data_IF_354992798824
#
_entry.id   IF_354992798824
#
_cell.length_a   1.000
_cell.length_b   1.000
_cell.length_c   1.000
_cell.angle_alpha   90.00
_cell.angle_beta   90.00
_cell.angle_gamma   90.00
#
_symmetry.space_group_name_H-M   'P 1'
#
loop_
_entity.id
_entity.type
_entity.pdbx_description
1 polymer ?
#
# COMPACT_ATOMS: atom_id res chain seq x y z
N UNK A 1 -8.91 -30.21 11.98
CA UNK A 1 -7.57 -29.13 11.42
C UNK A 1 -8.39 -28.80 10.79
N UNK A 2 -8.65 -27.39 10.67
CA UNK A 2 -9.24 -26.36 9.65
C UNK A 2 -8.20 -25.68 8.86
N UNK A 3 -7.64 -26.59 7.53
CA UNK A 3 -7.03 -25.82 6.55
C UNK A 3 -7.62 -24.61 6.11
N UNK A 4 -7.23 -23.37 6.47
CA UNK A 4 -7.32 -22.07 5.77
C UNK A 4 -7.33 -22.50 4.13
N UNK A 5 -8.09 -22.91 3.59
CA UNK A 5 -7.81 -22.96 2.16
C UNK A 5 -8.08 -20.95 1.70
N UNK A 6 -6.75 -20.33 1.78
CA UNK A 6 -6.32 -19.40 0.79
C UNK A 6 -6.89 -19.37 -0.74
N UNK A 7 -7.73 -19.04 -0.58
CA UNK A 7 -8.50 -18.96 -1.78
C UNK A 7 -7.91 -17.77 -2.58
N UNK A 8 -6.64 -17.77 -3.36
CA UNK A 8 -5.96 -16.77 -4.10
C UNK A 8 -6.86 -15.86 -5.17
N UNK A 9 -7.73 -15.50 -4.22
CA UNK A 9 -8.93 -14.17 -4.83
C UNK A 9 -8.50 -12.78 -4.14
N UNK A 10 -7.31 -12.31 -5.14
CA UNK A 10 -7.11 -10.79 -4.81
C UNK A 10 -6.77 -10.22 -5.95
N UNK A 11 -7.06 -9.28 -6.43
CA UNK A 11 -6.50 -8.50 -7.42
C UNK A 11 -4.98 -8.11 -7.56
N UNK A 12 -4.39 -9.01 -8.72
CA UNK A 12 -3.09 -9.21 -7.96
C UNK A 12 -1.98 -8.17 -8.10
N UNK A 13 -2.30 -6.68 -8.47
CA UNK A 13 -1.95 -5.63 -8.29
C UNK A 13 -1.30 -4.87 -6.98
N UNK A 14 -2.53 -5.70 -5.89
CA UNK A 14 -2.37 -4.89 -4.46
C UNK A 14 -1.76 -6.00 -3.42
N UNK A 15 -1.29 -7.30 -4.30
CA UNK A 15 -0.68 -8.49 -2.97
C UNK A 15 0.60 -7.87 -2.82
N UNK A 16 0.64 -8.03 -1.39
CA UNK A 16 1.98 -7.64 -0.95
C UNK A 16 3.16 -9.03 -0.96
N UNK A 17 3.76 -8.74 -0.87
CA UNK A 17 5.58 -9.42 -1.13
C UNK A 17 5.40 -10.67 -0.19
N UNK A 18 4.95 -10.12 0.88
CA UNK A 18 4.95 -11.44 2.09
C UNK A 18 3.64 -12.56 1.78
N UNK A 19 2.72 -12.11 1.21
CA UNK A 19 1.57 -13.08 0.80
C UNK A 19 2.42 -13.69 0.08
N UNK A 20 2.88 -13.38 -1.00
CA UNK A 20 3.21 -13.68 -2.01
C UNK A 20 4.15 -14.91 -1.43
N UNK A 21 5.06 -15.03 -1.10
CA UNK A 21 6.54 -15.37 -0.55
C UNK A 21 6.00 -16.37 0.65
N UNK A 22 5.37 -16.00 1.48
CA UNK A 22 5.08 -16.91 3.14
C UNK A 22 3.70 -16.61 3.16
N UNK A 23 2.71 -16.78 2.50
CA UNK A 23 1.43 -16.79 2.40
C UNK A 23 0.99 -16.53 3.79
N UNK A 24 1.79 -15.17 4.77
CA UNK A 24 1.13 -14.83 5.85
C UNK A 24 0.35 -13.61 5.62
N UNK A 25 -0.64 -13.72 5.93
CA UNK A 25 -1.39 -12.10 5.75
C UNK A 25 -1.40 -11.25 7.57
N UNK A 26 -0.95 -9.87 7.08
CA UNK A 26 -0.57 -9.28 8.74
C UNK A 26 -1.13 -8.04 8.39
N UNK A 27 -1.59 -7.47 9.29
CA UNK A 27 -1.82 -5.98 9.17
C UNK A 27 -0.96 -4.87 8.17
N UNK A 28 0.10 -5.53 7.93
CA UNK A 28 0.98 -4.39 7.00
C UNK A 28 0.76 -4.72 5.68
N UNK A 29 0.06 -5.84 5.46
CA UNK A 29 -0.55 -6.46 4.25
C UNK A 29 -0.99 -5.34 3.43
N UNK A 30 -1.96 -4.77 4.56
CA UNK A 30 -3.02 -3.87 4.11
C UNK A 30 -2.25 -2.86 3.85
N UNK A 31 -1.33 -2.04 4.40
CA UNK A 31 -0.29 -1.20 4.49
C UNK A 31 0.05 -0.78 3.07
N UNK A 32 0.79 -2.07 2.18
CA UNK A 32 1.43 -2.45 1.13
C UNK A 32 0.01 -1.85 0.30
N UNK A 33 -1.26 -2.60 0.38
CA UNK A 33 -2.52 -2.41 -0.66
C UNK A 33 -2.74 -1.12 -0.72
N UNK A 34 -2.65 -0.14 0.78
CA UNK A 34 -2.48 1.33 0.74
C UNK A 34 -1.78 2.31 -0.30
N UNK A 35 -0.71 1.48 -0.55
CA UNK A 35 0.22 2.26 -0.74
C UNK A 35 0.08 2.32 -2.63
N UNK A 36 -0.45 1.02 -3.04
CA UNK A 36 -0.49 0.76 -4.47
C UNK A 36 -1.85 1.68 -4.69
N UNK A 37 -3.02 2.11 -3.85
CA UNK A 37 -4.35 2.85 -3.92
C UNK A 37 -3.77 3.86 -4.42
N UNK A 38 -3.08 4.59 -3.39
CA UNK A 38 -2.32 5.84 -3.41
C UNK A 38 -1.92 6.58 -4.49
N UNK A 39 -0.72 5.80 -4.64
CA UNK A 39 0.18 5.23 -6.51
C UNK A 39 -1.25 5.44 -7.32
N UNK A 40 -2.41 4.80 -7.56
CA UNK A 40 -3.32 4.75 -8.39
C UNK A 40 -3.63 6.33 -8.57
N UNK A 41 -4.44 6.52 -7.49
CA UNK A 41 -5.38 7.41 -7.36
C UNK A 41 -4.75 8.77 -8.35
N UNK A 42 -3.00 8.78 -8.12
CA UNK A 42 -2.76 9.96 -8.17
C UNK A 42 -1.84 9.54 -10.16
N UNK A 43 -1.56 8.31 -10.16
CA UNK A 43 -0.67 7.81 -11.86
C UNK A 43 -2.02 7.76 -12.66
N UNK A 44 -3.33 7.06 -12.14
CA UNK A 44 -4.19 6.31 -13.06
C UNK A 44 -3.78 5.06 -13.56
N UNK A 45 -2.53 4.40 -13.04
CA UNK A 45 -2.46 3.01 -12.60
C UNK A 45 -1.86 2.55 -11.84
N UNK A 46 -1.96 1.38 -11.32
CA UNK A 46 -1.30 0.67 -10.44
C UNK A 46 0.28 0.73 -10.65
N UNK A 47 1.14 0.43 -9.32
CA UNK A 47 2.22 0.78 -9.84
C UNK A 47 2.92 -1.01 -10.04
N UNK A 48 2.60 -1.73 -10.36
CA UNK A 48 2.50 -3.13 -10.61
C UNK A 48 1.55 -3.48 -10.94
N UNK A 49 1.91 -3.59 -12.59
CA UNK A 49 0.76 -4.05 -13.57
C UNK A 49 1.79 -5.01 -15.00
N UNK A 50 0.94 -5.52 -15.03
CA UNK A 50 1.45 -6.18 -16.51
C UNK A 50 0.07 -7.41 -17.06
N UNK A 51 0.60 -7.59 -18.25
CA UNK A 51 -0.72 -8.56 -19.16
C UNK A 51 -1.48 -9.74 -18.40
N UNK A 52 -0.20 -10.70 -17.34
CA UNK A 52 -0.43 -11.74 -16.85
C UNK A 52 0.28 -11.95 -15.22
N UNK A 53 -0.57 -12.09 -14.35
CA UNK A 53 -0.11 -11.84 -13.03
C UNK A 53 0.94 -12.51 -12.53
N UNK A 54 2.02 -13.43 -13.07
CA UNK A 54 3.06 -14.07 -12.66
C UNK A 54 3.88 -12.92 -13.18
N UNK A 55 4.09 -11.97 -14.25
CA UNK A 55 4.53 -10.94 -14.42
C UNK A 55 4.41 -9.79 -13.29
N UNK A 56 3.10 -9.42 -12.87
CA UNK A 56 2.92 -8.65 -11.83
C UNK A 56 3.92 -9.16 -10.91
N UNK A 57 3.31 -10.79 -10.12
CA UNK A 57 4.24 -10.77 -8.85
C UNK A 57 5.96 -10.62 -9.34
N UNK A 58 6.40 -11.30 -9.88
CA UNK A 58 7.60 -10.70 -10.76
C UNK A 58 8.10 -9.17 -10.27
N UNK A 59 7.45 -8.40 -10.73
CA UNK A 59 7.66 -6.70 -10.58
C UNK A 59 7.46 -6.39 -8.65
N UNK A 60 6.64 -6.88 -8.20
CA UNK A 60 6.29 -6.41 -7.18
C UNK A 60 7.66 -7.70 -5.90
N UNK A 61 8.38 -8.68 -6.24
CA UNK A 61 9.39 -8.78 -5.07
C UNK A 61 10.38 -8.47 -6.10
N UNK A 62 10.79 -7.68 -7.14
CA UNK A 62 11.73 -6.20 -7.30
C UNK A 62 11.03 -5.33 -7.31
N UNK A 63 10.49 -5.12 -6.57
CA UNK A 63 10.48 -3.25 -6.58
C UNK A 63 10.46 -2.77 -7.71
N UNK A 64 10.07 -2.94 -8.75
CA UNK A 64 10.20 -3.03 -10.26
C UNK A 64 9.32 -1.77 -10.67
N UNK A 65 9.17 -0.73 -10.52
CA UNK A 65 8.33 0.85 -10.56
C UNK A 65 8.35 1.51 -10.84
N UNK A 66 8.36 3.20 -11.52
CA UNK A 66 8.65 3.87 -11.49
C UNK A 66 7.38 5.21 -11.55
N UNK A 67 7.80 6.03 -10.79
CA UNK A 67 6.65 7.25 -10.95
C UNK A 67 7.01 8.11 -11.95
N UNK A 68 5.40 8.50 -12.30
CA UNK A 68 5.45 9.53 -13.49
C UNK A 68 6.11 11.22 -13.14
N UNK A 69 6.48 11.55 -14.40
CA UNK A 69 6.80 12.84 -14.36
C UNK A 69 5.56 13.79 -13.42
N UNK A 70 5.77 14.90 -12.56
CA UNK A 70 5.13 15.65 -11.73
C UNK A 70 4.66 14.83 -10.64
N UNK A 71 4.96 13.63 -10.65
CA UNK A 71 4.29 13.08 -8.75
C UNK A 71 4.57 13.79 -7.80
N UNK A 72 3.93 14.46 -7.23
CA UNK A 72 4.17 14.97 -5.99
C UNK A 72 4.79 14.46 -4.58
N UNK A 73 5.91 15.30 -4.50
CA UNK A 73 7.23 14.53 -3.77
C UNK A 73 6.09 14.19 -2.32
N UNK A 74 5.44 14.98 -1.46
CA UNK A 74 5.01 13.91 -0.60
C UNK A 74 4.60 13.03 -0.45
N UNK A 75 3.73 12.89 -1.75
CA UNK A 75 2.98 11.30 -2.41
C UNK A 75 3.89 10.53 -3.05
N UNK A 76 4.91 10.81 -3.06
CA UNK A 76 6.02 9.63 -3.23
C UNK A 76 6.91 9.42 -2.20
N UNK A 77 7.15 10.01 -1.30
CA UNK A 77 7.66 9.84 0.03
C UNK A 77 6.74 8.97 0.69
N UNK A 78 5.39 9.50 0.90
CA UNK A 78 4.54 8.30 1.25
C UNK A 78 4.36 6.97 0.77
N UNK A 79 4.55 6.49 -0.70
CA UNK A 79 4.32 5.45 -1.17
C UNK A 79 5.79 4.85 -0.77
N UNK A 80 6.98 5.05 -0.95
CA UNK A 80 8.14 5.35 -0.76
C UNK A 80 8.36 4.36 0.39
N UNK A 81 7.92 4.80 1.57
CA UNK A 81 7.54 4.47 2.99
C UNK A 81 6.44 3.45 3.44
N UNK A 82 5.57 2.97 2.16
CA UNK A 82 4.63 1.98 2.63
C UNK A 82 5.30 1.25 1.91
N UNK A 83 5.43 1.02 0.08
CA UNK A 83 5.74 0.22 -0.64
C UNK A 83 7.36 -0.44 -0.10
N UNK A 84 7.74 -0.65 1.19
CA UNK A 84 8.32 -2.13 1.39
C UNK A 84 8.32 -3.34 1.55
N UNK A 85 9.42 -4.03 1.22
CA UNK A 85 9.57 -5.16 0.75
C UNK A 85 9.41 -6.24 2.65
N UNK A 86 9.97 -5.40 3.58
CA UNK A 86 10.15 -5.88 4.59
C UNK A 86 8.86 -5.34 5.44
N UNK A 87 8.06 -6.07 5.35
CA UNK A 87 6.64 -5.54 5.95
C UNK A 87 6.93 -4.97 7.61
N UNK A 88 7.91 -5.17 8.33
CA UNK A 88 8.12 -4.46 9.49
C UNK A 88 8.42 -3.13 9.44
N UNK A 89 8.72 -2.74 8.38
CA UNK A 89 9.18 -1.65 8.02
C UNK A 89 8.63 -0.42 7.45
N UNK A 90 7.30 -0.46 6.65
CA UNK A 90 6.61 -0.17 6.49
C UNK A 90 5.61 0.51 7.53
N UNK A 91 5.91 2.07 6.72
CA UNK A 91 4.60 3.52 7.87
C UNK A 91 3.90 2.97 8.03
N UNK A 92 3.27 2.86 9.77
CA UNK A 92 2.41 2.35 10.32
C UNK A 92 2.41 1.18 10.99
N UNK A 93 3.09 0.33 10.71
CA UNK A 93 3.43 -0.98 11.02
C UNK A 93 4.06 -1.40 12.74
N UNK A 94 4.23 -0.22 12.91
CA UNK A 94 4.65 -0.23 14.09
C UNK A 94 4.11 0.31 14.73
N UNK A 95 2.76 1.54 14.50
CA UNK A 95 2.26 1.97 15.18
C UNK A 95 1.51 1.37 16.40
N UNK A 96 1.43 2.10 17.49
CA UNK A 96 0.39 1.61 18.65
C UNK A 96 -0.75 2.43 18.99
N UNK A 97 -1.44 1.03 19.10
CA UNK A 97 -3.23 0.88 18.30
C UNK A 97 -3.29 1.09 17.31
N UNK A 98 -4.71 1.17 16.78
CA UNK A 98 -5.46 1.06 15.48
C UNK A 98 -5.54 2.61 14.69
N UNK A 99 -4.89 3.50 15.39
CA UNK A 99 -4.99 5.19 14.98
C UNK A 99 -3.92 5.07 13.86
N UNK A 100 -2.88 4.60 13.71
CA UNK A 100 -1.91 4.64 12.47
C UNK A 100 -1.42 6.33 12.70
N UNK A 101 -0.67 6.65 13.30
CA UNK A 101 -0.44 8.68 13.70
C UNK A 101 0.65 8.60 12.72
N UNK A 102 1.62 7.68 12.57
CA UNK A 102 3.25 7.91 11.67
C UNK A 102 2.40 8.18 10.09
N UNK A 103 1.35 7.62 9.79
CA UNK A 103 0.33 7.61 8.31
C UNK A 103 -0.49 9.13 8.89
N UNK A 104 -1.22 9.14 9.51
CA UNK A 104 -1.95 10.66 9.78
C UNK A 104 -1.24 12.02 10.00
N UNK A 105 0.34 11.83 10.51
CA UNK A 105 1.13 13.12 10.74
C UNK A 105 1.64 13.10 9.33
N UNK A 106 1.86 12.39 8.07
CA UNK A 106 2.81 12.61 6.91
C UNK A 106 2.57 13.67 6.70
N UNK A 107 3.72 14.20 5.74
CA UNK A 107 3.13 15.82 5.07
C UNK A 107 1.98 15.69 3.81
N UNK A 108 2.52 14.64 2.97
CA UNK A 108 0.74 14.37 2.00
C UNK A 108 -0.30 14.23 3.35
N UNK A 109 -0.63 14.46 4.29
CA UNK A 109 -1.99 14.59 4.60
C UNK A 109 -2.05 16.06 5.39
N UNK A 110 -1.43 16.77 5.41
CA UNK A 110 -1.05 17.89 6.10
C UNK A 110 -2.33 18.58 5.66
N UNK A 111 -3.06 19.34 6.66
CA UNK A 111 -4.17 20.67 6.82
C UNK A 111 -5.49 19.32 7.33
N UNK A 112 -5.33 18.04 7.06
CA UNK A 112 -6.69 16.92 7.05
C UNK A 112 -6.69 16.75 8.89
N UNK A 113 -8.38 17.26 8.66
CA UNK A 113 -9.00 16.98 10.36
C UNK A 113 -9.55 15.36 10.33
N UNK A 114 -8.69 14.71 11.11
CA UNK A 114 -9.02 13.38 11.13
C UNK A 114 -10.36 12.93 11.72
N UNK A 115 -10.37 14.17 13.00
CA UNK A 115 -11.71 13.85 14.02
C UNK A 115 -13.07 14.29 12.85
N UNK A 116 -13.15 14.94 12.28
CA UNK A 116 -14.71 15.23 11.70
C UNK A 116 -14.14 15.08 10.28
N UNK A 117 -13.33 13.79 9.51
CA UNK A 117 -13.43 13.76 8.28
C UNK A 117 -15.10 13.10 8.16
N UNK A 118 -15.40 12.17 8.62
CA UNK A 118 -16.38 11.91 7.98
C UNK A 118 -17.80 12.97 7.83
N UNK A 119 -17.58 14.36 8.14
CA UNK A 119 -19.24 15.51 8.68
C UNK A 119 -18.20 16.02 7.32
N UNK A 120 -17.47 16.25 7.12
CA UNK A 120 -16.87 16.73 5.56
C UNK A 120 -17.31 16.88 4.35
N UNK A 121 -17.67 17.69 3.39
CA UNK A 121 -18.34 17.19 2.07
C UNK A 121 -16.94 17.13 1.23
N UNK A 122 -17.13 15.67 0.74
CA UNK A 122 -15.86 15.22 -0.27
C UNK A 122 -15.76 16.49 -1.60
N UNK A 123 -14.58 16.57 -1.67
CA UNK A 123 -14.17 17.70 -3.01
C UNK A 123 -15.00 17.29 -4.31
#
# INVERSE_FOLDING_TARGET
DRSRKISFVGTAQYVSPDLLQNRVDTRASDLWAFGCIVYQMISGLPPFHAQADFHIFQKILKMDYEFPEGFPADAKDLVEKLLVLDHSKRLGANDKGVTYESIRQHPFFEGIDWENIWEQTPP
#
